data_IF_061592903456
#
_entry.id   IF_061592903456
#
_cell.length_a   1.000
_cell.length_b   1.000
_cell.length_c   1.000
_cell.angle_alpha   90.00
_cell.angle_beta   90.00
_cell.angle_gamma   90.00
#
_symmetry.space_group_name_H-M   'P 1'
#
loop_
_entity.id
_entity.type
_entity.pdbx_description
1 polymer ?
#
# COMPACT_ATOMS: atom_id res chain seq x y z
N UNK A 1 -10.03 17.21 2.15
CA UNK A 1 -9.31 16.69 2.55
C UNK A 1 -8.93 16.12 1.69
N UNK A 2 -7.33 15.12 1.96
CA UNK A 2 -6.44 14.54 0.99
C UNK A 2 -6.07 13.00 2.03
N UNK A 3 -6.16 12.02 0.99
CA UNK A 3 -5.74 11.16 1.54
C UNK A 3 -4.40 10.44 2.32
N UNK A 4 -3.26 11.98 1.71
CA UNK A 4 -2.38 11.66 2.61
C UNK A 4 -2.32 12.60 3.96
N UNK A 5 -3.47 13.71 4.05
CA UNK A 5 -4.06 13.85 5.35
C UNK A 5 -4.37 13.38 6.28
N UNK A 6 -4.72 11.92 5.98
CA UNK A 6 -5.51 10.83 6.70
C UNK A 6 -4.57 9.96 7.95
N UNK A 7 -3.49 9.55 6.86
CA UNK A 7 -2.66 8.96 7.51
C UNK A 7 -2.00 8.72 8.97
N UNK A 8 -2.34 10.71 9.14
CA UNK A 8 -1.64 11.16 10.39
C UNK A 8 -2.52 11.21 11.28
N UNK A 9 -3.62 10.97 11.30
CA UNK A 9 -4.97 11.22 12.24
C UNK A 9 -4.55 10.22 13.30
N UNK A 10 -5.13 10.72 14.55
CA UNK A 10 -4.58 9.78 15.93
C UNK A 10 -6.25 9.31 15.72
N UNK A 11 -6.10 7.91 17.17
CA UNK A 11 -7.74 7.34 17.64
C UNK A 11 -8.48 8.41 17.80
N UNK A 12 -8.21 9.91 18.50
CA UNK A 12 -8.90 10.90 18.91
C UNK A 12 -9.65 11.62 17.70
N UNK A 13 -8.51 11.95 16.85
CA UNK A 13 -9.28 12.59 15.89
C UNK A 13 -10.30 12.00 14.89
N UNK A 14 -9.91 10.19 14.94
CA UNK A 14 -10.95 9.79 13.87
C UNK A 14 -12.08 9.60 14.55
N UNK A 15 -12.24 9.23 16.05
CA UNK A 15 -13.14 9.35 16.69
C UNK A 15 -14.32 10.91 16.83
N UNK A 16 -13.79 11.60 15.56
CA UNK A 16 -14.43 13.24 15.59
C UNK A 16 -15.37 12.86 13.85
N UNK A 17 -15.07 12.15 13.26
CA UNK A 17 -15.76 11.87 12.28
C UNK A 17 -17.30 11.55 12.34
N UNK A 18 -18.16 11.02 11.55
CA UNK A 18 -19.34 10.73 11.99
C UNK A 18 -19.48 9.32 12.25
N UNK A 19 -18.58 8.38 10.71
CA UNK A 19 -18.19 7.33 10.95
C UNK A 19 -16.91 7.20 11.15
N UNK A 20 -16.18 6.89 12.16
CA UNK A 20 -15.16 6.67 12.78
C UNK A 20 -14.27 5.57 12.26
N UNK A 21 -14.82 4.21 12.42
CA UNK A 21 -14.27 3.20 11.21
C UNK A 21 -14.23 3.30 9.72
N UNK A 22 -15.21 3.57 9.38
CA UNK A 22 -15.39 4.05 7.85
C UNK A 22 -14.18 4.72 7.39
N UNK A 23 -13.87 6.12 8.29
CA UNK A 23 -12.47 6.16 8.18
C UNK A 23 -11.48 6.01 8.51
N UNK A 24 -11.35 5.00 9.01
CA UNK A 24 -10.43 3.78 9.62
C UNK A 24 -10.14 3.25 8.74
N UNK A 25 -10.67 3.05 7.76
CA UNK A 25 -10.63 1.76 6.83
C UNK A 25 -10.32 2.73 5.95
N UNK A 26 -10.69 3.73 5.13
CA UNK A 26 -10.06 4.81 4.03
C UNK A 26 -8.93 5.08 4.33
N UNK A 27 -8.68 5.40 5.68
CA UNK A 27 -6.92 6.02 6.17
C UNK A 27 -6.18 4.53 5.27
N UNK A 28 -6.16 3.20 6.38
CA UNK A 28 -5.36 2.12 6.31
C UNK A 28 -5.45 1.07 4.75
N UNK A 29 -6.82 1.56 4.39
CA UNK A 29 -6.78 0.96 2.60
C UNK A 29 -5.60 1.15 1.64
N UNK A 30 -5.48 0.75 0.29
CA UNK A 30 -4.34 1.14 -0.30
C UNK A 30 -5.31 1.39 -1.50
N UNK A 31 -6.70 1.75 -1.38
CA UNK A 31 -7.59 1.63 -2.71
C UNK A 31 -7.47 3.26 -2.30
N UNK A 32 -7.68 3.45 -4.00
CA UNK A 32 -7.97 5.03 -4.32
C UNK A 32 -8.95 5.30 -3.96
N UNK A 33 -9.26 6.81 -3.84
CA UNK A 33 -10.64 7.45 -3.99
C UNK A 33 -11.85 7.52 -5.21
N UNK A 34 -11.03 7.18 -6.21
CA UNK A 34 -11.43 7.06 -7.46
C UNK A 34 -12.34 5.36 -7.32
N UNK A 35 -11.93 4.43 -6.71
CA UNK A 35 -11.66 2.94 -6.57
C UNK A 35 -12.93 2.93 -5.08
N UNK A 36 -12.77 3.93 -4.47
CA UNK A 36 -13.97 4.03 -3.13
C UNK A 36 -15.31 4.44 -3.89
N UNK A 37 -15.08 5.18 -4.68
CA UNK A 37 -16.38 6.35 -5.26
C UNK A 37 -16.88 5.16 -6.44
N UNK A 38 -16.39 4.25 -7.14
CA UNK A 38 -16.78 3.50 -8.05
C UNK A 38 -17.63 2.06 -6.73
N UNK A 39 -17.08 1.99 -6.00
CA UNK A 39 -17.91 0.84 -5.34
C UNK A 39 -19.23 1.63 -4.90
N UNK A 40 -18.42 3.11 -4.25
CA UNK A 40 -20.20 3.72 -3.91
C UNK A 40 -21.46 3.52 -5.00
N UNK A 41 -21.19 3.47 -6.21
CA UNK A 41 -22.09 3.82 -7.21
C UNK A 41 -21.58 5.31 -7.81
N UNK A 42 -20.73 5.66 -7.83
CA UNK A 42 -20.14 7.25 -7.99
C UNK A 42 -19.62 7.65 -9.75
N UNK A 43 -19.48 6.09 -10.01
CA UNK A 43 -18.52 6.26 -10.96
C UNK A 43 -18.21 7.06 -12.13
N UNK A 44 -19.46 7.87 -12.43
CA UNK A 44 -19.53 8.60 -13.63
C UNK A 44 -19.89 10.04 -13.16
N UNK A 45 -19.24 11.34 -14.28
CA UNK A 45 -17.49 10.98 -14.54
C UNK A 45 -16.70 10.62 -13.98
N UNK A 46 -15.77 10.10 -14.07
CA UNK A 46 -14.24 9.42 -13.70
C UNK A 46 -14.06 10.57 -12.86
N UNK A 47 -13.88 9.95 -11.57
CA UNK A 47 -13.39 11.05 -10.55
C UNK A 47 -11.82 10.95 -10.24
N UNK A 48 -11.87 11.64 -9.42
CA UNK A 48 -10.14 12.06 -9.02
C UNK A 48 -9.72 12.31 -7.64
N UNK A 49 -9.10 11.71 -6.86
CA UNK A 49 -8.31 11.55 -5.86
C UNK A 49 -8.50 12.50 -4.56
N UNK A 50 -9.21 13.72 -5.55
CA UNK A 50 -9.59 14.77 -4.47
C UNK A 50 -11.29 15.57 -4.80
N UNK A 51 -11.74 14.33 -5.26
CA UNK A 51 -13.46 14.41 -5.68
C UNK A 51 -14.12 14.74 -4.16
N UNK A 52 -14.90 15.99 -4.43
CA UNK A 52 -15.24 16.64 -2.90
C UNK A 52 -16.47 15.94 -2.57
N UNK A 53 -17.34 15.24 -4.14
CA UNK A 53 -18.91 15.07 -3.13
C UNK A 53 -18.62 13.58 -2.63
N UNK A 54 -17.39 12.55 -3.09
CA UNK A 54 -17.45 11.27 -2.49
C UNK A 54 -16.04 11.66 -0.93
N UNK A 55 -15.58 12.85 -0.78
CA UNK A 55 -14.47 13.11 0.51
C UNK A 55 -15.91 13.57 1.75
N UNK A 56 -16.87 14.54 0.70
CA UNK A 56 -18.00 14.91 1.63
C UNK A 56 -18.46 14.39 2.33
N UNK A 57 -19.25 12.51 1.69
CA UNK A 57 -19.78 11.66 2.27
C UNK A 57 -19.04 10.81 3.18
N UNK A 58 -17.70 10.19 2.94
CA UNK A 58 -17.05 9.78 3.58
C UNK A 58 -16.51 10.00 5.25
N UNK A 59 -16.51 11.49 5.24
CA UNK A 59 -16.13 12.54 6.53
C UNK A 59 -17.59 12.47 6.72
N UNK A 60 -18.88 12.65 6.85
CA UNK A 60 -19.89 12.83 7.09
C UNK A 60 -20.72 14.03 6.71
N UNK A 61 -20.09 14.79 6.34
CA UNK A 61 -20.88 16.39 5.39
C UNK A 61 -21.65 16.24 4.51
N UNK A 62 -22.12 14.61 3.84
CA UNK A 62 -22.78 14.60 3.30
C UNK A 62 -23.17 13.47 3.18
N UNK A 63 -25.11 13.33 3.08
CA UNK A 63 -25.62 11.89 3.87
C UNK A 63 -24.96 10.97 2.62
N UNK A 64 -24.53 9.84 3.73
CA UNK A 64 -24.40 8.24 3.02
C UNK A 64 -25.84 7.50 2.58
N UNK A 65 -25.79 7.22 1.17
CA UNK A 65 -27.23 6.64 0.89
C UNK A 65 -26.76 5.27 1.01
N UNK A 66 -27.77 4.43 1.22
CA UNK A 66 -27.77 3.11 1.57
C UNK A 66 -27.04 1.82 0.50
N UNK A 67 -27.07 1.93 -0.59
CA UNK A 67 -26.86 1.85 -2.08
C UNK A 67 -25.10 1.81 -1.97
N UNK A 68 -24.69 3.41 -1.23
CA UNK A 68 -23.05 3.57 -1.00
C UNK A 68 -22.74 2.95 -0.32
N UNK A 69 -22.97 2.29 0.91
CA UNK A 69 -22.82 2.30 2.45
C UNK A 69 -23.10 0.35 2.08
N UNK A 70 -23.82 0.00 1.50
CA UNK A 70 -23.60 -1.21 0.94
C UNK A 70 -21.99 -2.01 0.17
N UNK A 71 -22.08 -0.67 -0.93
CA UNK A 71 -21.30 -1.14 -1.57
C UNK A 71 -19.82 -0.60 -1.28
N UNK A 72 -19.68 0.21 0.18
CA UNK A 72 -18.24 -0.16 1.09
C UNK A 72 -18.08 -0.96 2.21
N UNK A 73 -19.38 -1.88 2.96
CA UNK A 73 -19.26 -2.36 3.29
C UNK A 73 -18.73 -3.78 2.26
N UNK A 74 -19.17 -4.03 1.01
CA UNK A 74 -18.66 -4.77 0.33
C UNK A 74 -17.23 -4.81 -0.08
N UNK A 75 -16.81 -3.84 -0.34
CA UNK A 75 -15.16 -3.02 -0.85
C UNK A 75 -14.44 -2.98 0.25
N UNK A 76 -14.62 -3.08 1.52
CA UNK A 76 -13.33 -3.08 2.98
C UNK A 76 -13.67 -4.82 3.63
N UNK A 77 -14.94 -5.52 2.74
CA UNK A 77 -14.82 -6.82 3.72
C UNK A 77 -15.78 -6.83 5.08
N UNK A 78 -16.57 -5.94 5.48
CA UNK A 78 -16.80 -5.38 6.95
C UNK A 78 -18.44 -5.93 6.80
N UNK A 79 -19.00 -5.72 8.18
CA UNK A 79 -20.56 -5.51 7.92
C UNK A 79 -20.68 -3.95 8.45
N UNK A 80 -21.76 -3.42 8.06
CA UNK A 80 -22.55 -2.09 8.30
C UNK A 80 -22.34 -1.65 9.74
N UNK A 81 -22.58 -2.44 10.52
CA UNK A 81 -22.53 -2.24 11.61
C UNK A 81 -21.57 -1.79 12.46
N UNK A 82 -20.44 -2.53 12.07
CA UNK A 82 -19.01 -1.68 12.37
C UNK A 82 -18.47 -0.67 11.77
N UNK A 83 -18.52 -0.41 10.10
CA UNK A 83 -18.50 0.39 9.16
C UNK A 83 -19.13 1.67 9.97
N UNK A 84 -20.44 1.78 9.99
CA UNK A 84 -21.23 3.02 10.14
C UNK A 84 -21.56 3.32 11.97
N UNK A 85 -20.31 2.16 12.88
CA UNK A 85 -20.81 2.64 14.11
C UNK A 85 -20.38 3.99 14.37
N UNK A 86 -20.96 4.80 15.36
CA UNK A 86 -20.42 6.36 15.54
C UNK A 86 -18.84 5.88 16.43
N UNK A 87 -18.67 4.81 17.07
CA UNK A 87 -17.65 4.88 17.75
C UNK A 87 -16.43 4.21 17.47
N UNK A 88 -15.20 4.39 17.47
CA UNK A 88 -13.99 3.85 16.68
C UNK A 88 -14.14 2.50 17.00
N UNK A 89 -14.19 1.46 16.57
CA UNK A 89 -13.67 0.34 17.01
C UNK A 89 -11.85 0.04 17.14
N UNK A 90 -11.44 -0.13 18.24
CA UNK A 90 -10.06 -0.45 18.79
C UNK A 90 -9.66 -2.01 19.16
N UNK A 91 -8.33 -2.15 18.88
CA UNK A 91 -7.98 -3.50 19.44
C UNK A 91 -6.50 -3.17 19.90
N UNK A 92 -6.10 -3.32 20.94
CA UNK A 92 -4.62 -2.99 21.62
C UNK A 92 -4.10 -1.41 21.14
N UNK A 93 -5.23 -0.72 21.09
CA UNK A 93 -4.97 0.69 21.02
C UNK A 93 -4.65 1.15 19.79
N UNK A 94 -4.67 0.48 18.56
CA UNK A 94 -4.80 0.89 17.27
C UNK A 94 -6.36 0.92 16.52
N UNK A 95 -7.01 1.54 15.64
CA UNK A 95 -8.04 0.34 14.77
C UNK A 95 -8.27 -0.68 14.62
N UNK A 96 -8.95 -1.05 14.41
CA UNK A 96 -9.40 -2.67 14.10
C UNK A 96 -9.04 -2.34 12.42
N UNK A 97 -9.66 -1.40 11.80
CA UNK A 97 -8.92 -1.30 10.41
C UNK A 97 -7.20 -2.03 9.98
N UNK A 98 -6.81 -0.75 11.31
CA UNK A 98 -5.15 -0.97 11.11
C UNK A 98 -4.78 -2.67 11.04
N UNK A 99 -4.97 -3.47 11.46
CA UNK A 99 -4.73 -4.56 11.79
C UNK A 99 -5.36 -5.93 10.84
N UNK A 100 -6.94 -5.57 10.58
CA UNK A 100 -7.30 -5.84 8.92
C UNK A 100 -6.18 -6.02 7.69
N UNK A 101 -5.39 -4.66 7.71
CA UNK A 101 -4.46 -4.12 6.39
C UNK A 101 -3.40 -4.34 7.02
N UNK A 102 -3.16 -5.13 8.02
CA UNK A 102 -1.82 -5.09 8.20
C UNK A 102 -0.50 -5.76 7.39
N UNK A 103 -1.13 -7.18 7.15
CA UNK A 103 -0.88 -8.39 5.82
C UNK A 103 -0.21 -7.18 4.84
N UNK A 104 -1.54 -6.28 4.46
CA UNK A 104 -1.56 -5.79 2.77
C UNK A 104 -0.02 -4.81 3.11
N UNK A 105 0.40 -4.13 4.57
CA UNK A 105 0.89 -3.09 4.32
C UNK A 105 2.54 -3.94 4.46
N UNK A 106 2.04 -4.78 4.76
CA UNK A 106 3.86 -5.87 5.09
C UNK A 106 4.47 -6.16 3.66
N UNK A 107 3.50 -6.70 2.47
CA UNK A 107 3.03 -6.79 1.57
C UNK A 107 3.68 -5.94 0.52
N UNK A 108 3.48 -4.71 0.53
CA UNK A 108 3.30 -3.71 -0.01
C UNK A 108 5.45 -2.95 0.25
N UNK A 109 5.46 -3.14 1.68
CA UNK A 109 6.78 -2.73 2.11
C UNK A 109 7.93 -3.55 1.67
N UNK A 110 7.90 -4.83 2.12
CA UNK A 110 8.24 -5.53 0.93
C UNK A 110 8.65 -5.69 -0.92
N UNK A 111 7.49 -4.98 -1.32
CA UNK A 111 7.25 -4.88 -2.99
C UNK A 111 8.26 -3.60 -2.83
N UNK A 112 7.60 -2.45 -2.22
CA UNK A 112 8.82 -1.27 -1.95
C UNK A 112 10.17 -1.28 -2.04
N UNK A 113 10.40 -2.01 -1.24
CA UNK A 113 11.96 -2.25 -0.69
C UNK A 113 12.61 -3.21 -1.78
N UNK A 114 11.97 -4.08 -2.31
CA UNK A 114 12.37 -4.85 -3.42
C UNK A 114 12.54 -4.37 -4.91
N UNK A 115 11.61 -3.47 -4.74
CA UNK A 115 11.74 -1.75 -6.64
C UNK A 115 12.70 -1.32 -6.13
N UNK A 116 13.46 -0.63 -4.56
CA UNK A 116 14.37 -0.28 -4.52
C UNK A 116 15.82 -0.89 -4.86
N UNK A 117 15.86 -2.18 -3.91
CA UNK A 117 16.90 -3.09 -4.99
C UNK A 117 17.21 -2.96 -6.26
N UNK A 118 15.69 -3.15 -6.72
CA UNK A 118 16.34 -3.48 -8.44
C UNK A 118 16.31 -2.05 -8.84
N UNK A 119 15.97 -1.06 -8.81
CA UNK A 119 16.51 0.29 -9.10
C UNK A 119 17.84 0.70 -8.88
N UNK A 120 18.25 0.52 -7.62
CA UNK A 120 20.02 0.27 -7.34
C UNK A 120 20.77 -0.36 -8.45
N UNK A 121 20.31 -1.61 -8.80
CA UNK A 121 21.24 -2.64 -9.80
C UNK A 121 20.73 -1.77 -11.06
N UNK A 122 20.13 -1.20 -11.30
CA UNK A 122 19.26 -0.66 -12.67
C UNK A 122 20.34 0.32 -12.85
N UNK A 123 20.65 1.51 -12.27
CA UNK A 123 21.66 2.51 -12.00
C UNK A 123 23.22 1.91 -12.17
N UNK A 124 23.13 1.06 -11.55
CA UNK A 124 24.73 0.19 -11.61
C UNK A 124 24.57 -0.26 -12.88
N UNK A 125 24.07 -0.77 -13.80
CA UNK A 125 24.04 -1.38 -15.30
C UNK A 125 24.29 -0.10 -15.90
N UNK A 126 23.70 1.10 -15.51
CA UNK A 126 23.67 2.40 -16.26
C UNK A 126 25.19 3.14 -16.21
N UNK A 127 25.72 2.71 -15.50
CA UNK A 127 26.97 3.46 -14.77
C UNK A 127 28.04 2.39 -15.44
N UNK A 128 27.84 1.30 -15.52
CA UNK A 128 28.92 0.12 -15.43
C UNK A 128 27.68 -0.97 -16.66
N UNK A 129 27.58 -0.19 -18.26
CA UNK A 129 27.08 -1.55 -19.04
C UNK A 129 27.83 -3.09 -19.08
N UNK A 130 29.10 -2.76 -18.88
CA UNK A 130 29.52 -4.47 -19.34
C UNK A 130 29.43 -5.33 -18.28
N UNK A 131 28.62 -4.85 -17.27
CA UNK A 131 28.36 -6.00 -16.12
C UNK A 131 27.22 -6.47 -16.43
N UNK A 132 26.50 -6.32 -17.73
CA UNK A 132 24.84 -6.90 -17.96
C UNK A 132 25.17 -8.21 -18.71
N UNK A 133 26.58 -8.52 -19.22
CA UNK A 133 26.78 -9.34 -19.28
C UNK A 133 26.95 -10.41 -18.40
N UNK A 134 27.53 -10.13 -17.40
CA UNK A 134 27.96 -10.77 -16.59
C UNK A 134 26.72 -11.16 -16.02
N UNK A 135 25.50 -10.39 -16.20
CA UNK A 135 24.51 -10.61 -14.87
C UNK A 135 23.40 -11.59 -16.31
N UNK A 136 23.62 -11.41 -17.35
CA UNK A 136 22.89 -12.43 -18.29
C UNK A 136 23.44 -14.02 -18.11
N UNK A 137 24.75 -14.27 -17.67
CA UNK A 137 25.21 -15.28 -17.52
C UNK A 137 25.04 -15.59 -15.77
N UNK A 138 24.91 -14.83 -15.11
CA UNK A 138 24.84 -15.25 -13.43
C UNK A 138 23.13 -15.18 -13.46
N UNK A 139 21.87 -15.18 -13.99
CA UNK A 139 20.89 -15.49 -14.06
C UNK A 139 20.58 -17.28 -14.85
N UNK A 140 21.40 -17.85 -15.06
CA UNK A 140 21.52 -18.45 -16.13
C UNK A 140 21.93 -20.27 -14.89
N UNK A 141 22.61 -19.35 -13.86
CA UNK A 141 23.39 -20.37 -12.82
C UNK A 141 22.43 -21.09 -11.80
N UNK A 142 22.33 -22.24 -11.28
CA UNK A 142 21.66 -22.65 -10.14
C UNK A 142 22.77 -22.36 -8.70
N UNK A 143 22.47 -22.77 -7.63
CA UNK A 143 22.84 -22.33 -6.25
C UNK A 143 24.25 -22.50 -6.23
N UNK A 144 24.64 -24.16 -6.56
CA UNK A 144 25.79 -24.36 -6.31
C UNK A 144 26.92 -23.59 -7.45
N UNK A 145 26.51 -23.52 -8.42
CA UNK A 145 27.61 -22.71 -9.59
C UNK A 145 27.93 -21.45 -9.35
N UNK A 146 26.60 -20.50 -8.49
CA UNK A 146 26.73 -19.42 -7.93
C UNK A 146 27.66 -19.60 -6.82
N UNK A 147 27.38 -20.42 -6.09
CA UNK A 147 28.30 -20.72 -5.07
C UNK A 147 30.12 -20.46 -5.17
N UNK A 148 30.15 -21.14 -6.58
CA UNK A 148 31.43 -21.82 -6.80
C UNK A 148 32.18 -20.16 -7.54
N UNK A 149 31.05 -19.75 -8.16
CA UNK A 149 31.63 -18.53 -8.98
C UNK A 149 31.93 -17.49 -8.12
N UNK A 150 31.34 -17.19 -6.39
CA UNK A 150 31.34 -16.19 -5.90
C UNK A 150 32.86 -16.43 -5.14
N UNK A 151 32.73 -17.83 -4.93
CA UNK A 151 34.12 -18.17 -4.28
C UNK A 151 35.45 -17.73 -5.21
N UNK A 152 35.13 -17.93 -6.27
CA UNK A 152 36.35 -17.23 -7.44
C UNK A 152 36.64 -16.25 -7.51
N UNK A 153 35.32 -15.05 -7.22
CA UNK A 153 36.02 -13.99 -7.27
C UNK A 153 36.55 -13.29 -6.33
N UNK A 154 36.05 -14.19 -5.06
CA UNK A 154 36.85 -13.41 -3.95
C UNK A 154 38.16 -14.22 -4.03
N UNK A 155 38.71 -14.86 -4.10
CA UNK A 155 40.21 -15.52 -4.55
C UNK A 155 40.89 -14.29 -5.30
N UNK A 156 40.16 -13.88 -6.33
CA UNK A 156 40.62 -13.21 -7.13
C UNK A 156 41.24 -11.76 -7.12
N UNK A 157 40.09 -11.45 -6.05
CA UNK A 157 39.81 -9.96 -5.35
C UNK A 157 41.02 -10.11 -3.96
N UNK A 158 41.50 -10.77 -3.54
CA UNK A 158 42.42 -11.30 -2.64
C UNK A 158 43.66 -11.34 -3.29
N UNK A 159 44.20 -11.67 -3.86
CA UNK A 159 44.96 -11.95 -5.00
C UNK A 159 45.64 -10.59 -5.26
N UNK A 160 44.64 -9.67 -5.20
CA UNK A 160 45.54 -8.06 -6.04
C UNK A 160 45.51 -8.40 -7.23
N UNK A 161 45.06 -8.97 -8.35
CA UNK A 161 45.15 -9.17 -9.69
C UNK A 161 43.80 -7.89 -10.07
N UNK A 162 43.66 -6.95 -10.26
CA UNK A 162 43.18 -5.80 -10.80
C UNK A 162 44.12 -5.23 -12.22
#
# INVERSE_FOLDING_TARGET
MTKSNLFYLTNEELNLFKYPNLMAEVRETTYSICTIADHMGLSKPYRKEDDVETWNKLIGNSELLCGEAFGLSRLFGVSLEYLLNEKLKTVDGKPAAYWRWLDAHEEQRQELERLKEIRKIECELREKPYLLEFMKVAVTLNNEQIDTLVNELEKRKASGAV
#
